data_IF_411046845943
#
_entry.id   IF_411046845943
#
_cell.length_a   1.000
_cell.length_b   1.000
_cell.length_c   1.000
_cell.angle_alpha   90.00
_cell.angle_beta   90.00
_cell.angle_gamma   90.00
#
_symmetry.space_group_name_H-M   'P 1'
#
loop_
_entity.id
_entity.type
_entity.pdbx_description
1 polymer ?
#
# COMPACT_ATOMS: atom_id res chain seq x y z
N UNK A 1 -23.27 27.21 -32.83
CA UNK A 1 -21.97 26.64 -33.75
C UNK A 1 -21.05 26.91 -32.36
N UNK A 2 -21.05 27.98 -31.86
CA UNK A 2 -20.33 28.64 -30.85
C UNK A 2 -20.47 27.89 -29.44
N UNK A 3 -21.17 27.15 -29.35
CA UNK A 3 -20.99 26.63 -28.22
C UNK A 3 -20.54 25.02 -28.42
N UNK A 4 -20.29 24.52 -29.56
CA UNK A 4 -19.29 23.39 -29.75
C UNK A 4 -17.98 23.57 -28.48
N UNK A 5 -17.07 24.52 -29.19
CA UNK A 5 -15.81 24.45 -28.06
C UNK A 5 -16.18 24.45 -26.78
N UNK A 6 -17.11 24.98 -26.39
CA UNK A 6 -17.45 24.86 -24.89
C UNK A 6 -17.31 23.07 -24.41
N UNK A 7 -18.43 22.70 -25.22
CA UNK A 7 -19.11 21.07 -25.09
C UNK A 7 -17.62 20.76 -24.64
N UNK A 8 -16.67 20.64 -25.89
CA UNK A 8 -15.72 19.91 -25.86
C UNK A 8 -14.80 20.35 -24.57
N UNK A 9 -14.74 21.41 -24.19
CA UNK A 9 -14.02 21.89 -23.00
C UNK A 9 -14.53 21.08 -21.69
N UNK A 10 -16.14 20.94 -21.87
CA UNK A 10 -16.99 20.29 -20.38
C UNK A 10 -16.86 18.93 -20.72
N UNK A 11 -16.45 17.91 -21.73
CA UNK A 11 -16.09 16.77 -21.98
C UNK A 11 -15.09 16.17 -21.42
N UNK A 12 -13.92 17.33 -21.80
CA UNK A 12 -12.42 17.22 -21.30
C UNK A 12 -12.00 17.23 -19.73
N UNK A 13 -13.02 18.13 -19.24
CA UNK A 13 -12.96 17.82 -17.65
C UNK A 13 -13.90 16.82 -17.05
N UNK A 14 -14.71 16.24 -17.73
CA UNK A 14 -15.58 15.31 -17.40
C UNK A 14 -14.29 14.11 -17.13
N UNK A 15 -13.70 13.71 -18.42
CA UNK A 15 -12.82 12.92 -18.48
C UNK A 15 -11.48 12.86 -18.02
N UNK A 16 -11.02 13.87 -17.28
CA UNK A 16 -10.27 14.29 -16.33
C UNK A 16 -10.56 13.69 -15.14
N UNK A 17 -11.74 14.15 -14.38
CA UNK A 17 -12.54 13.57 -13.28
C UNK A 17 -12.63 12.09 -13.61
N UNK A 18 -13.04 11.27 -14.54
CA UNK A 18 -13.19 9.79 -14.83
C UNK A 18 -12.05 9.08 -14.34
N UNK A 19 -10.81 9.71 -15.29
CA UNK A 19 -9.76 9.76 -15.14
C UNK A 19 -9.52 9.50 -13.35
N UNK A 20 -9.43 10.51 -13.07
CA UNK A 20 -8.80 10.18 -11.53
C UNK A 20 -9.49 9.49 -10.44
N UNK A 21 -10.80 9.56 -10.88
CA UNK A 21 -11.71 8.39 -10.36
C UNK A 21 -11.30 7.07 -10.54
N UNK A 22 -10.96 6.63 -12.02
CA UNK A 22 -10.77 4.99 -12.66
C UNK A 22 -9.19 5.03 -12.60
N UNK A 23 -9.31 5.09 -11.04
CA UNK A 23 -8.17 3.58 -10.66
C UNK A 23 -8.60 2.82 -11.74
N UNK A 24 -7.58 2.31 -12.08
CA UNK A 24 -7.74 0.84 -13.43
C UNK A 24 -7.40 -0.16 -12.40
N UNK A 25 -6.47 -0.09 -10.76
CA UNK A 25 -6.68 -1.46 -10.56
C UNK A 25 -7.28 -1.07 -9.44
N UNK A 26 -7.46 -1.59 -8.25
CA UNK A 26 -7.82 -1.64 -7.09
C UNK A 26 -7.08 -2.16 -5.97
N UNK A 27 -6.19 -1.98 -4.63
CA UNK A 27 -5.88 -2.40 -3.86
C UNK A 27 -6.24 -2.20 -2.93
N UNK A 28 -6.21 -2.80 -2.00
CA UNK A 28 -6.47 -3.27 -0.08
C UNK A 28 -5.25 -3.60 0.33
N UNK A 29 -4.96 -2.57 1.44
CA UNK A 29 -4.00 -3.43 3.05
C UNK A 29 -5.16 -3.64 4.21
N UNK A 30 -4.57 -4.89 5.04
CA UNK A 30 -5.55 -4.98 6.38
C UNK A 30 -4.36 -5.79 6.58
N UNK A 31 -5.45 -6.27 7.74
CA UNK A 31 -4.84 -7.27 8.90
C UNK A 31 -4.82 -8.39 8.13
N UNK A 32 -4.07 -9.81 8.06
CA UNK A 32 -4.42 -11.06 7.70
C UNK A 32 -5.53 -11.33 8.78
N UNK A 33 -5.27 -10.95 9.82
CA UNK A 33 -6.28 -12.01 10.79
C UNK A 33 -6.86 -11.16 11.24
N UNK A 34 -8.67 -10.66 10.57
CA UNK A 34 -8.97 -9.83 10.79
C UNK A 34 -9.97 -9.34 12.33
N UNK A 35 -9.84 -10.77 13.06
CA UNK A 35 -9.96 -10.22 14.71
C UNK A 35 -9.10 -9.98 15.52
N UNK A 36 -7.75 -9.62 15.21
CA UNK A 36 -6.70 -8.97 15.64
C UNK A 36 -6.89 -7.29 14.64
N UNK A 37 -7.33 -6.31 15.47
CA UNK A 37 -7.45 -4.95 15.33
C UNK A 37 -6.60 -3.92 16.07
N UNK A 38 -6.11 -4.12 16.88
CA UNK A 38 -4.99 -3.70 17.78
C UNK A 38 -4.20 -5.00 18.60
N UNK A 39 -2.97 -4.52 17.91
CA UNK A 39 -1.47 -5.28 17.84
C UNK A 39 -1.33 -5.04 20.11
N UNK A 40 -1.13 -6.10 20.40
CA UNK A 40 -0.17 -5.59 21.81
C UNK A 40 1.73 -5.66 22.06
N UNK A 41 1.62 -5.04 22.48
CA UNK A 41 3.31 -4.83 22.63
C UNK A 41 4.03 -6.02 22.09
N UNK A 42 5.27 -6.12 21.98
CA UNK A 42 6.01 -7.30 21.19
C UNK A 42 4.59 -8.67 20.72
N UNK A 43 3.76 -8.62 20.60
CA UNK A 43 2.93 -9.46 19.53
C UNK A 43 4.06 -9.41 18.17
N UNK A 44 3.43 -10.58 17.36
CA UNK A 44 3.49 -10.08 15.75
C UNK A 44 2.75 -10.00 15.23
N UNK A 45 2.67 -8.96 14.23
CA UNK A 45 1.53 -8.70 13.40
C UNK A 45 1.74 -8.96 11.90
N UNK A 46 0.70 -9.30 10.95
CA UNK A 46 0.97 -9.66 10.00
C UNK A 46 -0.16 -9.11 9.22
N UNK A 47 0.07 -7.76 7.85
CA UNK A 47 -0.78 -7.31 6.94
C UNK A 47 -0.61 -7.96 5.57
N UNK A 48 -1.59 -7.65 5.10
CA UNK A 48 -1.35 -8.18 3.82
C UNK A 48 -1.95 -7.31 2.80
N UNK A 49 -1.35 -7.13 1.87
CA UNK A 49 -1.72 -6.21 0.02
C UNK A 49 -2.22 -6.79 -0.72
N UNK A 50 -3.78 -6.98 -0.92
CA UNK A 50 -4.39 -7.39 -2.48
C UNK A 50 -4.65 -6.46 -3.26
N UNK A 51 -3.63 -6.93 -4.70
CA UNK A 51 -4.20 -6.28 -5.88
C UNK A 51 -4.54 -6.57 -6.85
N UNK A 52 -5.25 -6.17 -7.74
CA UNK A 52 -5.88 -6.84 -9.16
C UNK A 52 -4.38 -6.69 -9.95
N UNK A 53 -3.41 -6.34 -10.23
CA UNK A 53 -2.42 -6.63 -10.43
C UNK A 53 -1.12 -7.26 -9.61
N UNK A 54 -1.31 -8.54 -10.00
CA UNK A 54 -0.44 -9.50 -9.17
C UNK A 54 1.06 -9.57 -9.22
N UNK A 55 1.26 -8.81 -10.57
CA UNK A 55 2.59 -8.98 -11.17
C UNK A 55 3.43 -7.75 -11.36
N UNK A 56 2.71 -6.83 -10.43
CA UNK A 56 3.54 -5.73 -10.68
C UNK A 56 4.55 -6.03 -9.18
N UNK A 57 4.54 -6.23 -8.42
CA UNK A 57 5.20 -5.98 -7.01
C UNK A 57 4.42 -5.09 -6.28
N UNK A 58 5.04 -4.83 -4.67
CA UNK A 58 4.07 -4.04 -4.10
C UNK A 58 5.63 -2.99 -3.11
N UNK A 59 5.30 -2.28 -2.66
CA UNK A 59 5.64 -1.22 -1.77
C UNK A 59 4.58 -1.05 -0.48
N UNK A 60 5.43 -1.28 0.83
CA UNK A 60 4.77 -1.31 2.25
C UNK A 60 5.38 0.00 2.45
N UNK A 61 4.85 1.00 2.95
CA UNK A 61 5.22 2.60 3.83
C UNK A 61 4.39 2.49 4.78
N UNK A 62 4.98 3.03 5.47
CA UNK A 62 4.01 3.58 7.06
C UNK A 62 3.93 5.05 7.38
N UNK A 63 2.82 5.55 7.57
CA UNK A 63 2.97 7.04 7.96
C UNK A 63 2.55 7.64 9.50
N UNK A 64 3.87 7.83 9.94
CA UNK A 64 3.45 7.74 11.49
C UNK A 64 2.58 8.99 12.00
N UNK A 65 2.55 9.45 12.92
CA UNK A 65 1.80 10.57 13.33
C UNK A 65 1.74 11.66 13.18
N UNK A 66 3.17 11.70 12.77
CA UNK A 66 3.41 13.30 12.57
C UNK A 66 3.31 13.64 11.04
N UNK A 67 2.45 12.68 10.26
CA UNK A 67 2.68 12.51 8.58
C UNK A 67 3.49 12.32 8.20
N UNK A 68 4.85 11.58 8.28
CA UNK A 68 5.95 11.35 8.09
C UNK A 68 5.71 9.93 7.37
N UNK A 69 6.25 9.78 5.91
CA UNK A 69 6.58 8.25 4.99
C UNK A 69 7.46 7.40 5.77
N UNK A 70 7.58 6.69 6.14
CA UNK A 70 8.61 5.59 5.98
C UNK A 70 8.40 4.52 5.01
N UNK A 71 9.41 3.70 4.32
CA UNK A 71 9.85 3.09 3.58
C UNK A 71 9.85 2.20 4.05
N UNK A 72 9.50 0.73 4.25
CA UNK A 72 9.68 -0.46 4.85
C UNK A 72 10.17 -0.77 3.68
N UNK A 73 9.77 -1.60 2.40
CA UNK A 73 10.01 -2.96 1.91
C UNK A 73 9.21 -2.56 0.66
N UNK A 74 10.11 -3.15 -0.46
CA UNK A 74 9.44 -3.65 -2.05
C UNK A 74 9.73 -5.46 -2.04
N UNK A 75 8.53 -5.61 -2.62
CA UNK A 75 7.97 -7.47 -2.96
C UNK A 75 7.41 -7.27 -3.97
N UNK A 76 9.14 -7.75 -4.87
CA UNK A 76 8.48 -8.13 -6.49
C UNK A 76 7.93 -9.39 -6.77
N UNK A 77 7.39 -9.53 -7.83
CA UNK A 77 6.20 -10.40 -8.18
C UNK A 77 6.47 -11.55 -7.95
N UNK A 78 8.30 -12.28 -7.94
CA UNK A 78 8.70 -13.38 -7.73
C UNK A 78 9.56 -12.92 -6.66
N UNK A 79 8.72 -12.64 -5.33
CA UNK A 79 9.05 -12.87 -3.90
C UNK A 79 10.16 -12.80 -3.45
N UNK A 80 10.96 -11.49 -4.11
CA UNK A 80 12.05 -11.31 -3.67
C UNK A 80 11.76 -9.69 -2.91
N UNK A 81 12.92 -9.11 -1.61
CA UNK A 81 12.17 -8.08 -1.19
C UNK A 81 13.80 -7.20 -1.34
N UNK A 82 13.20 -6.20 -0.83
CA UNK A 82 14.63 -4.92 -0.68
C UNK A 82 14.13 -4.28 0.07
N UNK A 83 14.43 -4.15 1.18
CA UNK A 83 13.96 -3.68 2.26
C UNK A 83 14.82 -2.08 2.47
N UNK A 84 14.47 -1.24 3.34
CA UNK A 84 14.86 0.28 3.42
C UNK A 84 16.27 0.09 3.45
N UNK A 85 17.30 0.69 3.30
CA UNK A 85 18.67 0.70 3.10
C UNK A 85 19.26 0.15 2.28
N UNK A 86 18.39 -0.63 0.99
CA UNK A 86 18.83 -1.65 0.45
C UNK A 86 19.14 -2.66 0.81
N UNK A 87 18.43 -3.10 1.90
CA UNK A 87 18.73 -4.44 2.20
C UNK A 87 18.19 -5.93 1.94
N UNK A 88 18.78 -6.91 1.71
CA UNK A 88 18.01 -7.82 1.55
C UNK A 88 17.16 -8.62 2.49
N UNK A 89 17.16 -8.33 3.79
CA UNK A 89 16.86 -9.00 5.24
C UNK A 89 16.86 -7.39 5.82
N UNK A 90 15.65 -8.26 6.58
CA UNK A 90 15.43 -6.77 8.13
C UNK A 90 15.21 -8.05 9.58
N UNK A 91 16.08 -7.33 10.68
CA UNK A 91 15.81 -8.15 11.84
C UNK A 91 14.46 -7.43 12.18
N UNK A 92 13.46 -6.66 11.87
CA UNK A 92 12.56 -6.37 12.64
C UNK A 92 11.65 -6.72 11.76
N UNK A 93 11.05 -6.81 10.29
CA UNK A 93 10.39 -6.80 9.04
C UNK A 93 10.50 -8.67 8.78
N UNK A 94 9.65 -8.87 8.36
CA UNK A 94 9.15 -10.42 7.13
C UNK A 94 8.45 -9.54 6.15
N UNK A 95 8.59 -9.99 4.90
CA UNK A 95 8.11 -9.64 3.64
C UNK A 95 8.01 -10.66 2.80
N UNK A 96 7.07 -11.16 1.97
CA UNK A 96 6.59 -12.19 0.64
C UNK A 96 5.77 -11.77 0.43
N UNK A 97 5.13 -12.57 -0.97
CA UNK A 97 4.29 -12.84 -1.76
C UNK A 97 4.17 -14.20 -1.81
N UNK A 98 2.94 -14.39 -1.45
CA UNK A 98 2.10 -15.43 -1.22
C UNK A 98 1.12 -15.58 -2.39
N UNK A 99 0.93 -16.43 -3.46
CA UNK A 99 0.01 -16.25 -3.92
C UNK A 99 -0.69 -14.72 -4.66
N UNK A 100 -1.59 -13.99 -4.18
CA UNK A 100 -1.79 -12.61 -4.91
C UNK A 100 -2.09 -11.76 -3.67
N UNK A 101 -1.61 -12.15 -2.58
CA UNK A 101 -1.08 -11.61 -1.26
C UNK A 101 0.71 -10.62 -1.39
N UNK A 102 0.44 -9.48 -1.15
CA UNK A 102 2.13 -8.73 -0.71
C UNK A 102 1.98 -9.04 0.79
N UNK A 103 2.86 -9.83 1.26
CA UNK A 103 2.31 -9.99 3.07
C UNK A 103 3.82 -8.95 3.44
N UNK A 104 3.48 -8.43 4.47
CA UNK A 104 4.42 -7.39 5.34
C UNK A 104 3.98 -8.37 7.12
N UNK A 105 5.09 -8.80 7.52
CA UNK A 105 5.26 -9.37 9.04
C UNK A 105 6.21 -8.14 9.76
N UNK A 106 5.29 -7.72 10.99
CA UNK A 106 6.23 -7.21 11.95
C UNK A 106 6.76 -7.76 13.01
N UNK A 107 7.84 -8.73 13.24
CA UNK A 107 8.26 -9.56 14.24
C UNK A 107 7.77 -9.34 15.61
N UNK A 108 7.62 -7.99 15.90
CA UNK A 108 7.37 -7.40 17.68
C UNK A 108 6.75 -6.35 16.96
N UNK A 109 5.75 -6.03 17.72
CA UNK A 109 5.23 -4.58 17.63
C UNK A 109 5.36 -3.45 18.65
N UNK A 110 6.08 -2.65 18.30
CA UNK A 110 6.76 -1.54 19.42
C UNK A 110 6.26 -0.12 19.37
N UNK A 111 6.32 1.03 20.09
CA UNK A 111 5.39 2.21 19.50
C UNK A 111 5.81 2.77 18.51
N UNK A 112 7.26 2.77 18.05
CA UNK A 112 7.45 2.87 16.56
C UNK A 112 6.65 2.24 15.59
N UNK A 113 6.16 1.11 15.41
CA UNK A 113 5.13 0.53 14.62
C UNK A 113 3.63 1.11 14.31
N UNK A 114 3.60 1.84 15.54
CA UNK A 114 2.51 2.89 15.44
C UNK A 114 1.86 3.48 14.18
N UNK A 115 0.75 3.53 13.28
CA UNK A 115 0.89 4.48 12.02
C UNK A 115 -0.29 3.88 10.92
N UNK A 116 -0.47 4.90 10.15
CA UNK A 116 -1.22 4.05 8.93
C UNK A 116 -0.20 3.44 8.00
N UNK A 117 -0.50 2.09 7.45
CA UNK A 117 0.36 1.01 6.68
C UNK A 117 -0.56 1.45 5.59
N UNK A 118 0.37 0.96 4.22
CA UNK A 118 -0.68 1.24 3.10
C UNK A 118 0.75 0.25 1.98
N UNK A 119 0.02 0.03 1.04
CA UNK A 119 0.47 -0.61 -0.08
C UNK A 119 0.48 0.35 -1.14
N UNK A 120 1.69 -0.13 -2.02
CA UNK A 120 1.36 0.79 -3.18
C UNK A 120 2.14 0.27 -4.63
N UNK A 121 1.49 0.45 -5.37
CA UNK A 121 2.31 -0.12 -6.62
C UNK A 121 2.54 0.79 -7.69
N UNK A 122 3.78 0.18 -8.73
CA UNK A 122 3.81 1.61 -9.78
C UNK A 122 3.91 0.75 -11.30
N UNK A 123 2.39 0.61 -12.08
CA UNK A 123 2.15 0.62 -13.65
C UNK A 123 2.16 1.47 -14.35
N UNK A 124 3.19 1.14 -15.37
CA UNK A 124 2.85 2.46 -16.46
C UNK A 124 3.57 4.07 -15.77
N UNK A 125 4.08 3.65 -15.07
CA UNK A 125 4.88 4.81 -14.81
C UNK A 125 3.67 6.10 -13.75
N UNK A 126 2.33 4.94 -13.49
CA UNK A 126 1.36 5.26 -12.51
C UNK A 126 1.48 4.52 -10.94
N UNK A 127 1.43 5.68 -10.05
CA UNK A 127 1.38 5.09 -8.62
C UNK A 127 0.27 4.72 -8.13
N UNK A 128 -0.28 3.42 -8.11
CA UNK A 128 -1.24 3.20 -7.46
C UNK A 128 -1.38 3.12 -5.47
N UNK A 129 -2.03 4.07 -5.02
CA UNK A 129 -2.52 3.90 -3.37
C UNK A 129 -3.21 2.74 -2.89
N UNK A 130 -3.17 1.81 -1.95
CA UNK A 130 -4.11 1.01 -1.40
C UNK A 130 -4.77 1.89 -0.23
N UNK A 131 -6.07 2.39 -0.04
CA UNK A 131 -6.14 3.19 1.27
C UNK A 131 -5.26 2.50 2.93
N UNK A 132 -5.36 3.43 3.76
CA UNK A 132 -4.58 2.88 4.97
C UNK A 132 -4.97 2.12 5.66
N UNK A 133 -4.08 1.34 6.75
CA UNK A 133 -4.38 0.73 7.17
C UNK A 133 -4.31 0.77 8.65
N UNK A 134 -5.25 1.79 9.66
CA UNK A 134 -4.32 1.62 11.04
C UNK A 134 -4.19 0.83 11.63
N UNK A 135 -2.56 0.82 12.01
CA UNK A 135 -2.33 -0.07 13.17
C UNK A 135 -1.70 0.98 14.33
N UNK A 136 -2.40 0.23 15.28
CA UNK A 136 -2.45 1.51 17.09
C UNK A 136 -2.56 0.13 17.81
N UNK A 137 -1.94 0.39 19.25
CA UNK A 137 -2.05 -0.07 20.34
C UNK A 137 -3.80 0.07 21.10
N UNK A 138 -3.91 -0.91 21.26
CA UNK A 138 -5.35 -0.75 22.14
C UNK A 138 -5.89 0.37 22.66
#
# INVERSE_FOLDING_TARGET
MTGSPTLLLLLALGLCCTGIQGQRYSMTARFRDRSTTHPRLGQPLELECLTDKEDSGAFWVRQDKDGTLHFIVFISSISRTTFAGNQKTSTHFEARKDSKFYRLVVKSFTPQDEGNYFCLMNSNQVLYFSPSQPVFFP
#
